data_IF_327875693856
#
_entry.id   IF_327875693856
#
_cell.length_a   1.000
_cell.length_b   1.000
_cell.length_c   1.000
_cell.angle_alpha   90.00
_cell.angle_beta   90.00
_cell.angle_gamma   90.00
#
_symmetry.space_group_name_H-M   'P 1'
#
loop_
_entity.id
_entity.type
_entity.pdbx_description
1 polymer ?
#
# COMPACT_ATOMS: atom_id res chain seq x y z
N UNK A 1 16.58 -20.97 -136.26
CA UNK A 1 17.99 -22.00 -136.38
C UNK A 1 18.55 -22.46 -135.48
N UNK A 2 19.74 -23.04 -135.58
CA UNK A 2 20.56 -23.91 -134.72
C UNK A 2 19.34 -25.67 -134.41
N UNK A 3 18.92 -26.95 -134.91
CA UNK A 3 20.18 -27.35 -135.34
C UNK A 3 19.79 -28.72 -134.41
N UNK A 4 19.10 -29.85 -135.12
CA UNK A 4 18.41 -30.95 -134.70
C UNK A 4 19.51 -32.11 -134.68
N UNK A 5 20.12 -32.22 -133.59
CA UNK A 5 21.26 -33.39 -133.83
C UNK A 5 20.05 -34.96 -133.63
N UNK A 6 20.26 -35.46 -134.74
CA UNK A 6 19.53 -36.74 -134.02
C UNK A 6 20.53 -37.89 -133.33
N UNK A 7 20.18 -38.28 -132.78
CA UNK A 7 21.05 -39.31 -132.01
C UNK A 7 21.10 -40.89 -133.25
N UNK A 8 22.65 -41.46 -133.09
CA UNK A 8 23.31 -42.65 -133.92
C UNK A 8 21.91 -43.27 -133.89
N UNK A 9 22.31 -44.02 -135.01
CA UNK A 9 21.12 -45.71 -135.79
C UNK A 9 22.29 -46.41 -134.95
N UNK A 10 22.04 -47.38 -133.76
CA UNK A 10 22.42 -48.40 -133.18
C UNK A 10 21.85 -49.41 -133.94
N UNK A 11 22.71 -50.02 -134.10
CA UNK A 11 22.79 -51.70 -135.40
C UNK A 11 22.15 -52.51 -134.12
N UNK A 12 20.83 -52.66 -133.52
CA UNK A 12 20.64 -54.05 -133.17
C UNK A 12 20.24 -54.83 -134.09
N UNK A 13 20.52 -55.71 -134.40
CA UNK A 13 20.21 -56.80 -134.75
C UNK A 13 19.51 -57.95 -134.87
N UNK A 14 18.86 -58.50 -136.00
CA UNK A 14 18.01 -59.62 -136.27
C UNK A 14 16.90 -59.00 -136.89
N UNK A 15 16.86 -59.20 -137.88
CA UNK A 15 15.57 -59.36 -139.10
C UNK A 15 14.09 -60.04 -138.32
N UNK A 16 13.51 -59.01 -138.13
CA UNK A 16 11.73 -59.22 -137.72
C UNK A 16 10.66 -58.58 -138.61
N UNK A 17 11.08 -58.24 -140.30
CA UNK A 17 9.95 -58.36 -141.17
C UNK A 17 9.52 -59.72 -140.95
N UNK A 18 8.87 -59.94 -140.28
CA UNK A 18 8.10 -61.21 -140.45
C UNK A 18 6.60 -61.67 -141.48
N UNK A 19 7.36 -62.21 -142.68
CA UNK A 19 6.60 -62.36 -143.71
C UNK A 19 5.71 -63.71 -143.45
N UNK A 20 4.72 -63.48 -144.17
CA UNK A 20 3.70 -64.94 -144.61
C UNK A 20 4.39 -65.87 -144.15
N UNK A 21 5.32 -66.47 -144.46
CA UNK A 21 6.16 -67.81 -144.32
C UNK A 21 6.82 -67.88 -143.15
N UNK A 22 7.01 -66.90 -142.18
CA UNK A 22 7.54 -66.90 -140.35
C UNK A 22 6.74 -66.93 -139.86
N UNK A 23 5.08 -67.48 -140.07
CA UNK A 23 3.99 -67.54 -139.16
C UNK A 23 3.63 -69.52 -139.35
N UNK A 24 3.92 -69.49 -140.61
CA UNK A 24 3.30 -70.62 -141.51
C UNK A 24 3.80 -71.33 -142.49
N UNK A 25 5.11 -72.03 -142.50
CA UNK A 25 6.17 -72.43 -143.38
C UNK A 25 4.97 -72.99 -144.57
N UNK A 26 4.21 -74.07 -144.37
CA UNK A 26 3.45 -74.79 -145.67
C UNK A 26 2.74 -73.50 -146.25
N UNK A 27 2.46 -72.46 -146.33
CA UNK A 27 1.43 -70.86 -146.76
C UNK A 27 1.25 -71.47 -148.15
N UNK A 28 2.23 -71.34 -148.99
CA UNK A 28 2.24 -71.89 -150.39
C UNK A 28 2.38 -73.21 -150.87
N UNK A 29 2.43 -73.81 -150.26
CA UNK A 29 2.42 -75.31 -150.19
C UNK A 29 0.71 -75.90 -150.51
N UNK A 30 0.37 -75.12 -149.81
CA UNK A 30 -1.30 -75.84 -149.90
C UNK A 30 -2.29 -75.28 -151.28
N UNK A 31 -1.28 -74.42 -151.72
CA UNK A 31 -1.57 -73.53 -153.51
C UNK A 31 -1.49 -73.98 -154.60
N UNK A 32 -0.46 -74.89 -154.54
CA UNK A 32 -0.21 -76.04 -155.46
C UNK A 32 -1.02 -76.88 -156.03
N UNK A 33 -1.83 -76.84 -156.95
CA UNK A 33 -2.70 -77.80 -157.91
C UNK A 33 -4.38 -77.54 -157.49
N UNK A 34 -4.62 -76.61 -156.96
CA UNK A 34 -6.75 -76.88 -156.75
C UNK A 34 -6.96 -75.38 -157.47
N UNK A 35 -7.64 -75.40 -158.28
CA UNK A 35 -8.72 -74.14 -159.37
C UNK A 35 -9.35 -73.73 -157.83
N UNK A 36 -9.38 -72.50 -157.28
CA UNK A 36 -10.13 -71.66 -156.38
C UNK A 36 -11.32 -71.32 -157.01
N UNK A 37 -12.78 -71.68 -156.72
CA UNK A 37 -13.94 -71.26 -157.08
C UNK A 37 -14.34 -69.85 -156.65
N UNK A 38 -14.76 -68.78 -157.83
CA UNK A 38 -15.47 -67.82 -157.22
C UNK A 38 -16.72 -68.08 -156.94
N UNK A 39 -17.14 -67.52 -155.27
CA UNK A 39 -18.51 -67.37 -155.11
C UNK A 39 -18.69 -65.60 -154.82
N UNK A 40 -19.82 -65.64 -155.15
CA UNK A 40 -19.90 -64.17 -154.98
C UNK A 40 -20.84 -63.49 -154.27
N UNK A 41 -20.76 -63.03 -153.20
CA UNK A 41 -21.28 -61.98 -152.16
C UNK A 41 -20.45 -60.89 -151.94
N UNK A 42 -20.33 -59.80 -152.31
CA UNK A 42 -19.74 -58.08 -151.99
C UNK A 42 -20.47 -57.31 -150.74
N UNK A 43 -21.07 -57.99 -151.23
CA UNK A 43 -22.63 -57.74 -149.91
C UNK A 43 -21.97 -58.14 -148.14
N UNK A 44 -21.90 -59.21 -148.39
CA UNK A 44 -21.13 -59.93 -146.87
C UNK A 44 -19.78 -59.05 -146.62
N UNK A 45 -19.08 -58.62 -147.75
CA UNK A 45 -17.24 -58.71 -147.48
C UNK A 45 -17.71 -56.94 -147.09
N UNK A 46 -18.96 -56.25 -148.00
CA UNK A 46 -18.84 -54.75 -147.09
C UNK A 46 -19.16 -55.07 -145.90
N UNK A 47 -20.26 -55.73 -145.32
CA UNK A 47 -20.58 -56.14 -143.89
C UNK A 47 -19.55 -56.26 -142.80
N UNK A 48 -18.64 -57.70 -143.47
CA UNK A 48 -17.59 -58.28 -142.44
C UNK A 48 -16.28 -57.04 -142.01
N UNK A 49 -16.68 -56.42 -143.73
CA UNK A 49 -15.51 -54.66 -143.29
C UNK A 49 -16.09 -54.18 -142.52
N UNK A 50 -16.88 -53.47 -142.27
CA UNK A 50 -17.75 -52.84 -141.25
C UNK A 50 -17.70 -52.98 -139.91
N UNK A 51 -17.74 -54.41 -139.80
CA UNK A 51 -17.86 -55.38 -138.70
C UNK A 51 -16.70 -55.42 -138.08
N UNK A 52 -15.43 -55.49 -138.95
CA UNK A 52 -14.36 -55.63 -138.47
C UNK A 52 -13.81 -54.01 -137.95
N UNK A 53 -13.85 -53.44 -138.94
CA UNK A 53 -13.72 -51.54 -138.23
C UNK A 53 -14.34 -51.26 -137.56
N UNK A 54 -15.84 -51.43 -136.88
CA UNK A 54 -16.53 -51.27 -135.89
C UNK A 54 -15.70 -52.32 -134.44
N UNK A 55 -15.41 -53.44 -134.83
CA UNK A 55 -14.60 -54.26 -133.78
C UNK A 55 -13.04 -53.33 -133.72
N UNK A 56 -12.64 -53.21 -134.61
CA UNK A 56 -11.13 -52.46 -134.43
C UNK A 56 -11.19 -51.54 -133.78
N UNK A 57 -12.13 -50.59 -133.87
CA UNK A 57 -12.33 -49.46 -133.27
C UNK A 57 -12.70 -49.41 -131.77
N UNK A 58 -13.99 -50.30 -131.32
CA UNK A 58 -13.91 -50.99 -129.93
C UNK A 58 -12.65 -51.78 -129.71
N UNK A 59 -12.01 -52.12 -130.05
CA UNK A 59 -11.17 -52.62 -130.11
C UNK A 59 -9.77 -51.82 -128.84
N UNK A 60 -9.87 -50.64 -129.74
CA UNK A 60 -9.23 -49.61 -129.65
C UNK A 60 -9.19 -48.99 -128.53
N UNK A 61 -10.82 -48.64 -128.48
CA UNK A 61 -11.32 -48.04 -127.23
C UNK A 61 -11.06 -48.74 -125.88
N UNK A 62 -11.71 -49.77 -126.04
CA UNK A 62 -11.41 -50.83 -124.91
C UNK A 62 -9.78 -51.09 -124.20
N UNK A 63 -8.45 -50.64 -125.20
CA UNK A 63 -7.36 -51.04 -124.68
C UNK A 63 -7.13 -49.46 -124.40
N UNK A 64 -7.67 -48.36 -124.91
CA UNK A 64 -7.17 -47.04 -124.24
C UNK A 64 -8.14 -47.26 -122.95
N UNK A 65 -9.01 -47.54 -122.71
CA UNK A 65 -9.74 -47.53 -121.35
C UNK A 65 -8.79 -48.15 -120.27
N UNK A 66 -8.11 -49.44 -120.44
CA UNK A 66 -7.46 -50.42 -119.86
C UNK A 66 -5.80 -49.72 -119.90
N UNK A 67 -5.37 -49.18 -120.50
CA UNK A 67 -4.39 -48.24 -120.27
C UNK A 67 -4.84 -46.72 -119.40
N UNK A 68 -6.11 -45.92 -119.29
CA UNK A 68 -6.22 -44.78 -118.79
C UNK A 68 -6.07 -45.79 -117.17
N UNK A 69 -7.16 -46.76 -117.21
CA UNK A 69 -7.48 -47.61 -115.83
C UNK A 69 -6.18 -47.94 -114.97
N UNK A 70 -5.15 -48.75 -116.18
CA UNK A 70 -3.97 -49.16 -115.62
C UNK A 70 -3.08 -48.07 -115.07
N UNK A 71 -2.79 -46.34 -115.70
CA UNK A 71 -2.34 -45.33 -115.36
C UNK A 71 -2.90 -44.72 -113.97
N UNK A 72 -3.89 -44.81 -114.28
CA UNK A 72 -4.70 -44.21 -112.71
C UNK A 72 -4.63 -45.08 -111.76
N UNK A 73 -4.59 -46.21 -111.81
CA UNK A 73 -4.13 -47.42 -110.97
C UNK A 73 -2.26 -47.52 -110.46
N UNK A 74 -1.27 -46.90 -111.21
CA UNK A 74 -0.67 -46.81 -110.83
C UNK A 74 0.05 -45.54 -110.18
N UNK A 75 -0.70 -44.58 -110.80
CA UNK A 75 -0.41 -43.20 -109.77
C UNK A 75 -0.90 -43.36 -108.66
N UNK A 76 -2.11 -43.98 -108.62
CA UNK A 76 -2.48 -43.80 -106.92
C UNK A 76 -1.75 -45.14 -106.17
N UNK A 77 -1.53 -46.14 -106.87
CA UNK A 77 -0.17 -46.90 -105.81
C UNK A 77 0.79 -46.20 -105.76
N UNK A 78 1.36 -45.32 -106.00
CA UNK A 78 2.59 -44.41 -106.09
C UNK A 78 2.32 -43.36 -104.67
N UNK A 79 0.89 -42.79 -105.01
CA UNK A 79 0.95 -42.19 -103.77
C UNK A 79 0.45 -42.47 -102.26
N UNK A 80 -0.08 -43.83 -102.79
CA UNK A 80 -0.12 -44.62 -101.27
C UNK A 80 1.08 -44.63 -100.89
N UNK A 81 2.13 -45.69 -101.76
CA UNK A 81 2.94 -45.73 -101.20
C UNK A 81 4.04 -44.65 -100.42
N UNK A 82 4.08 -43.52 -100.75
CA UNK A 82 4.68 -42.48 -100.36
C UNK A 82 3.87 -41.89 -99.26
N UNK A 83 2.57 -41.96 -98.89
CA UNK A 83 1.80 -41.80 -98.24
C UNK A 83 2.18 -42.82 -96.75
N UNK A 84 1.86 -43.97 -97.23
CA UNK A 84 2.51 -45.13 -96.33
C UNK A 84 3.92 -45.02 -95.88
N UNK A 85 5.00 -44.75 -96.61
CA UNK A 85 6.01 -43.99 -96.21
C UNK A 85 5.87 -42.92 -95.38
N UNK A 86 5.36 -42.37 -95.44
CA UNK A 86 5.28 -40.82 -94.63
C UNK A 86 4.72 -40.95 -92.91
N UNK A 87 3.73 -42.00 -92.81
CA UNK A 87 2.74 -42.72 -91.59
C UNK A 87 3.84 -43.39 -91.18
N UNK A 88 4.68 -43.91 -91.72
CA UNK A 88 5.83 -45.23 -90.68
C UNK A 88 6.88 -44.23 -90.21
N UNK A 89 7.30 -43.29 -91.02
CA UNK A 89 8.29 -42.07 -90.71
C UNK A 89 7.49 -40.99 -89.68
N UNK A 90 6.21 -40.70 -89.37
CA UNK A 90 5.16 -39.87 -88.37
C UNK A 90 5.22 -40.91 -87.60
N UNK A 91 4.75 -42.24 -87.26
CA UNK A 91 5.00 -43.00 -86.09
C UNK A 91 6.26 -42.81 -85.58
N UNK A 92 7.45 -43.35 -86.51
CA UNK A 92 8.35 -43.72 -85.91
C UNK A 92 9.07 -42.51 -85.15
N UNK A 93 9.07 -41.25 -85.52
CA UNK A 93 9.10 -39.79 -85.04
C UNK A 93 8.32 -39.40 -83.81
N UNK A 94 7.28 -39.99 -83.62
CA UNK A 94 6.22 -39.99 -82.90
C UNK A 94 6.54 -40.65 -81.47
N UNK A 95 7.00 -41.74 -81.73
CA UNK A 95 7.58 -42.85 -80.77
C UNK A 95 8.76 -42.85 -80.14
N UNK A 96 9.72 -41.68 -80.90
CA UNK A 96 11.34 -41.52 -80.89
C UNK A 96 10.27 -40.02 -79.85
N UNK A 97 9.78 -39.09 -79.72
CA UNK A 97 9.03 -38.22 -79.12
C UNK A 97 8.86 -39.08 -77.69
N UNK A 98 7.95 -39.67 -77.44
CA UNK A 98 7.30 -40.81 -76.69
C UNK A 98 8.48 -40.85 -75.61
N UNK A 99 9.53 -41.83 -76.02
CA UNK A 99 10.94 -41.84 -75.90
C UNK A 99 11.44 -40.57 -75.17
N UNK A 100 11.67 -40.19 -75.34
CA UNK A 100 12.49 -38.54 -75.36
C UNK A 100 12.21 -38.00 -74.46
N UNK A 101 10.16 -37.64 -74.30
CA UNK A 101 9.72 -37.01 -73.04
C UNK A 101 9.82 -37.94 -71.68
N UNK A 102 9.27 -39.48 -71.96
CA UNK A 102 9.57 -40.53 -70.86
C UNK A 102 10.84 -40.80 -70.39
N UNK A 103 12.11 -40.53 -71.20
CA UNK A 103 13.28 -40.07 -70.38
C UNK A 103 13.75 -38.68 -69.99
N UNK A 104 13.19 -37.39 -70.05
CA UNK A 104 12.95 -36.69 -69.65
C UNK A 104 12.22 -36.78 -68.34
N UNK A 105 11.00 -37.10 -67.95
CA UNK A 105 10.66 -37.32 -67.27
C UNK A 105 10.76 -37.91 -65.91
N UNK A 106 11.34 -39.18 -66.12
CA UNK A 106 12.30 -40.13 -65.36
C UNK A 106 13.65 -39.47 -64.93
N UNK A 107 13.87 -39.01 -65.91
CA UNK A 107 15.37 -37.87 -65.27
C UNK A 107 14.97 -37.01 -63.97
N UNK A 108 13.72 -36.52 -64.25
CA UNK A 108 13.12 -35.18 -63.33
C UNK A 108 12.37 -35.66 -62.28
N UNK A 109 12.12 -37.13 -62.32
CA UNK A 109 11.20 -38.00 -61.24
C UNK A 109 12.79 -38.60 -60.44
N UNK A 110 13.79 -39.08 -60.92
CA UNK A 110 14.59 -39.34 -60.29
C UNK A 110 15.58 -37.80 -59.71
N UNK A 111 15.55 -37.16 -60.19
CA UNK A 111 16.43 -35.68 -59.29
C UNK A 111 15.51 -35.07 -57.91
N UNK A 112 13.89 -35.00 -58.45
CA UNK A 112 13.17 -34.84 -57.63
C UNK A 112 12.94 -36.03 -56.02
N UNK A 113 13.07 -37.41 -56.49
CA UNK A 113 13.11 -38.34 -55.24
C UNK A 113 14.51 -38.08 -54.34
N UNK A 114 15.98 -37.99 -54.88
CA UNK A 114 16.96 -37.27 -54.73
C UNK A 114 17.15 -36.32 -53.70
N UNK A 115 16.15 -35.40 -54.61
CA UNK A 115 15.90 -34.15 -53.66
C UNK A 115 15.02 -34.32 -52.25
N UNK A 116 14.12 -35.26 -52.46
CA UNK A 116 13.27 -35.57 -51.32
C UNK A 116 13.73 -36.22 -50.36
N UNK A 117 14.77 -37.11 -50.23
CA UNK A 117 15.68 -37.96 -49.89
C UNK A 117 16.94 -36.73 -48.99
N UNK A 118 17.64 -35.86 -49.64
CA UNK A 118 18.31 -35.33 -48.54
C UNK A 118 17.93 -34.65 -47.88
N UNK A 119 16.95 -33.79 -48.43
CA UNK A 119 15.75 -32.64 -47.50
C UNK A 119 15.44 -33.36 -46.29
N UNK A 120 14.84 -34.81 -46.53
CA UNK A 120 14.87 -35.55 -45.26
C UNK A 120 15.87 -35.79 -44.39
N UNK A 121 17.07 -36.01 -45.18
CA UNK A 121 18.38 -36.57 -44.02
C UNK A 121 18.75 -34.87 -43.43
N UNK A 122 18.37 -33.71 -44.02
CA UNK A 122 18.40 -32.68 -43.38
C UNK A 122 17.95 -32.12 -42.23
N UNK A 123 16.55 -32.80 -42.25
CA UNK A 123 15.55 -32.15 -41.27
C UNK A 123 15.67 -33.14 -40.37
N UNK A 124 16.18 -34.33 -40.38
CA UNK A 124 17.01 -35.50 -39.43
C UNK A 124 18.23 -34.83 -38.82
N UNK A 125 18.85 -34.49 -39.37
CA UNK A 125 20.14 -34.09 -39.05
C UNK A 125 19.82 -32.24 -37.79
N UNK A 126 18.81 -31.61 -38.78
CA UNK A 126 18.59 -29.88 -38.07
C UNK A 126 18.10 -30.71 -36.57
N UNK A 127 17.24 -31.73 -36.76
CA UNK A 127 16.03 -32.13 -35.48
C UNK A 127 16.77 -32.94 -34.72
N UNK A 128 18.31 -33.58 -34.84
CA UNK A 128 18.88 -34.31 -33.59
C UNK A 128 19.83 -32.63 -32.94
N UNK A 129 20.44 -31.89 -34.11
CA UNK A 129 20.79 -30.54 -33.51
C UNK A 129 20.13 -30.19 -32.25
N UNK A 130 19.18 -30.08 -32.78
CA UNK A 130 17.74 -28.90 -31.90
C UNK A 130 17.72 -29.73 -30.67
N UNK A 131 17.52 -31.27 -30.90
CA UNK A 131 17.93 -32.28 -29.46
C UNK A 131 18.98 -31.80 -28.45
N UNK A 132 20.12 -31.86 -29.14
CA UNK A 132 21.07 -31.97 -28.19
C UNK A 132 21.49 -30.32 -27.73
N UNK A 133 21.08 -29.32 -28.56
CA UNK A 133 20.65 -27.77 -28.28
C UNK A 133 19.74 -27.71 -26.71
N UNK A 134 18.53 -28.95 -27.13
CA UNK A 134 17.65 -28.73 -25.73
C UNK A 134 18.30 -29.50 -24.71
N UNK A 135 19.05 -30.29 -24.64
CA UNK A 135 19.67 -30.75 -23.51
C UNK A 135 21.28 -30.39 -23.32
N UNK A 136 21.56 -29.69 -23.57
CA UNK A 136 22.57 -28.75 -23.18
C UNK A 136 21.96 -27.37 -22.55
N UNK A 137 20.98 -26.75 -22.89
CA UNK A 137 20.26 -26.09 -22.54
C UNK A 137 19.31 -26.31 -21.13
N UNK A 138 18.85 -27.51 -20.91
CA UNK A 138 18.46 -28.30 -19.71
C UNK A 138 19.81 -28.36 -18.73
N UNK A 139 20.69 -28.78 -18.96
CA UNK A 139 22.23 -29.31 -18.28
C UNK A 139 22.42 -27.85 -17.73
N UNK A 140 22.66 -26.70 -18.45
CA UNK A 140 23.05 -25.64 -18.27
C UNK A 140 21.57 -24.82 -17.00
N UNK A 141 20.48 -25.06 -16.96
CA UNK A 141 18.98 -24.47 -16.10
C UNK A 141 19.98 -25.07 -14.95
N UNK A 142 19.94 -26.49 -14.99
CA UNK A 142 20.11 -27.24 -13.85
C UNK A 142 21.54 -27.15 -13.18
N UNK A 143 22.77 -26.44 -13.53
CA UNK A 143 23.94 -25.39 -13.01
C UNK A 143 23.35 -24.42 -12.47
N UNK A 144 22.48 -23.54 -13.10
CA UNK A 144 22.52 -22.34 -12.86
C UNK A 144 21.80 -22.22 -11.17
N UNK A 145 20.61 -23.42 -11.32
CA UNK A 145 19.74 -23.47 -9.86
C UNK A 145 20.91 -24.00 -9.31
N UNK A 146 21.35 -25.11 -9.39
CA UNK A 146 22.35 -25.38 -8.44
C UNK A 146 23.36 -24.66 -7.98
N UNK A 147 23.73 -23.64 -8.48
CA UNK A 147 24.55 -22.61 -8.55
C UNK A 147 23.53 -21.73 -7.43
N UNK A 148 22.99 -21.22 -7.80
CA UNK A 148 21.93 -20.42 -6.73
C UNK A 148 21.82 -21.18 -5.57
N UNK A 149 21.66 -22.18 -5.30
CA UNK A 149 21.39 -23.17 -4.02
C UNK A 149 22.71 -22.72 -3.46
N UNK A 150 23.70 -22.93 -3.96
CA UNK A 150 25.33 -22.92 -3.34
C UNK A 150 25.44 -21.68 -3.16
N UNK A 151 24.94 -20.65 -3.59
CA UNK A 151 25.12 -18.79 -3.21
C UNK A 151 24.32 -18.92 -1.99
N UNK A 152 23.30 -19.04 -1.88
CA UNK A 152 22.29 -19.10 -0.88
C UNK A 152 23.10 -19.91 0.01
N UNK A 153 23.61 -21.09 0.13
CA UNK A 153 23.98 -21.66 1.15
C UNK A 153 25.36 -20.94 1.74
N UNK A 154 26.18 -20.23 1.14
CA UNK A 154 27.53 -19.45 1.30
C UNK A 154 26.98 -18.14 1.91
N UNK A 155 25.62 -17.47 1.50
CA UNK A 155 25.02 -16.23 2.31
C UNK A 155 24.61 -16.90 3.97
N UNK A 156 23.87 -18.05 3.91
CA UNK A 156 23.60 -18.83 5.24
C UNK A 156 24.63 -19.01 6.10
N UNK A 157 26.20 -19.50 5.74
CA UNK A 157 27.19 -19.81 6.44
C UNK A 157 27.61 -18.31 6.93
N UNK A 158 27.85 -17.64 5.65
CA UNK A 158 28.49 -16.20 6.34
C UNK A 158 27.57 -15.77 7.32
N UNK A 159 26.35 -15.36 7.22
CA UNK A 159 25.26 -15.04 8.28
C UNK A 159 25.81 -16.00 9.83
N UNK A 160 26.03 -17.57 9.77
CA UNK A 160 26.03 -18.13 10.67
C UNK A 160 27.30 -17.89 11.42
N UNK A 161 28.89 -17.32 10.58
CA UNK A 161 29.55 -17.13 11.07
C UNK A 161 29.52 -16.10 12.40
N UNK A 162 30.80 -16.06 12.93
CA UNK A 162 30.75 -15.13 13.97
C UNK A 162 31.15 -13.68 14.06
N UNK A 163 30.62 -12.50 14.36
CA UNK A 163 30.34 -11.60 13.78
C UNK A 163 31.47 -10.66 13.40
N UNK A 164 32.62 -11.06 14.40
CA UNK A 164 34.10 -10.59 13.97
C UNK A 164 35.01 -10.85 12.87
N UNK A 165 34.19 -12.25 12.59
CA UNK A 165 34.63 -12.39 11.09
C UNK A 165 34.05 -11.81 9.65
N UNK A 166 32.67 -11.50 10.10
CA UNK A 166 32.37 -11.07 9.17
C UNK A 166 32.02 -9.50 9.10
N UNK A 167 32.67 -8.52 9.87
CA UNK A 167 32.99 -7.25 9.88
C UNK A 167 34.45 -7.28 9.36
N UNK A 168 35.06 -8.22 9.22
CA UNK A 168 36.24 -8.32 8.22
C UNK A 168 36.37 -8.59 7.30
N UNK A 169 35.14 -9.87 7.09
CA UNK A 169 34.78 -9.86 5.39
C UNK A 169 33.71 -9.76 5.26
N UNK A 170 33.54 -7.90 4.88
CA UNK A 170 32.27 -7.45 4.25
C UNK A 170 31.77 -8.11 2.87
N UNK A 171 31.20 -9.09 2.69
CA UNK A 171 30.45 -10.01 1.75
C UNK A 171 29.17 -9.22 1.46
N UNK A 172 29.28 -7.48 0.83
CA UNK A 172 27.91 -7.52 0.35
C UNK A 172 27.52 -8.23 -0.34
N UNK A 173 26.79 -9.23 0.41
CA UNK A 173 25.71 -10.46 -0.85
C UNK A 173 24.62 -10.22 -0.57
N UNK A 174 24.51 -8.55 -0.87
CA UNK A 174 22.79 -8.26 -1.55
C UNK A 174 22.86 -8.94 -3.04
N UNK A 175 22.72 -10.30 -3.33
CA UNK A 175 22.46 -10.63 -4.58
C UNK A 175 21.37 -11.91 -4.20
N UNK A 176 20.45 -10.84 -4.27
CA UNK A 176 19.10 -10.82 -4.31
C UNK A 176 18.65 -10.79 -5.90
N UNK A 177 19.03 -12.02 -6.67
CA UNK A 177 18.21 -12.08 -7.89
C UNK A 177 18.36 -11.73 -8.82
N UNK A 178 20.29 -12.21 -9.41
CA UNK A 178 20.85 -11.59 -10.36
C UNK A 178 20.70 -13.13 -10.81
N UNK A 179 19.63 -13.65 -11.98
CA UNK A 179 19.64 -15.18 -12.59
C UNK A 179 20.46 -14.42 -13.68
N UNK A 180 21.72 -15.70 -13.92
CA UNK A 180 22.56 -15.77 -14.68
C UNK A 180 21.95 -15.82 -15.82
N UNK A 181 21.56 -16.87 -16.43
CA UNK A 181 20.53 -16.65 -17.31
C UNK A 181 19.01 -16.47 -17.32
N UNK A 182 19.01 -15.25 -17.88
CA UNK A 182 17.16 -15.04 -18.25
C UNK A 182 16.43 -16.00 -19.34
N UNK A 183 16.04 -17.02 -19.27
CA UNK A 183 15.71 -18.12 -20.09
C UNK A 183 14.48 -17.15 -20.70
N UNK A 184 14.75 -16.54 -21.57
CA UNK A 184 13.19 -15.95 -22.22
C UNK A 184 13.27 -16.92 -23.43
N UNK A 185 11.55 -16.72 -23.75
CA UNK A 185 10.44 -17.83 -23.48
C UNK A 185 10.79 -18.61 -24.79
N UNK A 186 12.41 -18.34 -25.69
CA UNK A 186 12.33 -19.18 -26.82
C UNK A 186 13.58 -19.80 -26.48
N UNK A 187 13.07 -21.24 -26.64
CA UNK A 187 14.14 -22.31 -26.39
C UNK A 187 15.49 -22.28 -27.27
N UNK A 188 15.20 -21.61 -28.66
CA UNK A 188 16.27 -21.85 -29.52
C UNK A 188 17.26 -20.39 -29.66
N UNK A 189 17.08 -19.54 -28.06
CA UNK A 189 17.36 -18.07 -28.49
C UNK A 189 19.19 -18.58 -27.90
N UNK A 190 20.08 -17.79 -28.79
CA UNK A 190 21.31 -18.04 -28.54
C UNK A 190 22.21 -17.24 -27.24
N UNK A 191 22.58 -18.35 -26.26
CA UNK A 191 22.80 -17.81 -25.48
C UNK A 191 24.17 -16.48 -25.46
N UNK A 192 24.20 -15.22 -24.30
CA UNK A 192 25.01 -14.73 -24.96
C UNK A 192 26.43 -15.10 -23.93
N UNK A 193 27.89 -15.97 -23.94
CA UNK A 193 28.49 -16.10 -23.76
C UNK A 193 29.03 -15.21 -22.62
N UNK A 194 29.47 -13.79 -23.50
CA UNK A 194 30.22 -12.54 -22.36
C UNK A 194 29.26 -11.95 -21.63
N UNK A 195 27.77 -12.19 -21.72
CA UNK A 195 27.09 -11.71 -20.60
C UNK A 195 27.35 -12.60 -19.82
N UNK A 196 27.09 -14.17 -19.90
CA UNK A 196 27.11 -15.00 -18.55
C UNK A 196 28.55 -14.80 -17.67
N UNK A 197 29.85 -14.72 -18.55
CA UNK A 197 31.11 -14.69 -17.84
C UNK A 197 31.28 -13.09 -17.11
N UNK A 198 30.27 -11.88 -17.56
CA UNK A 198 30.13 -10.86 -16.65
C UNK A 198 29.56 -11.18 -15.38
N UNK A 199 28.41 -11.39 -16.04
CA UNK A 199 28.00 -11.91 -14.27
C UNK A 199 28.23 -12.89 -13.50
N UNK A 200 29.04 -14.04 -14.01
CA UNK A 200 29.89 -14.61 -13.03
C UNK A 200 30.94 -13.99 -12.15
N UNK A 201 31.83 -12.96 -13.27
CA UNK A 201 32.95 -12.51 -12.33
C UNK A 201 32.63 -11.47 -11.19
N UNK A 202 31.28 -10.94 -10.91
CA UNK A 202 30.93 -10.65 -10.06
C UNK A 202 30.71 -11.20 -8.96
N UNK A 203 30.46 -12.37 -8.61
CA UNK A 203 30.64 -13.64 -7.72
C UNK A 203 32.11 -13.22 -7.19
N UNK A 204 31.85 -13.10 -5.55
CA UNK A 204 33.61 -12.95 -5.08
C UNK A 204 33.50 -14.64 -4.74
N UNK A 205 35.06 -14.91 -4.73
CA UNK A 205 35.11 -16.37 -4.93
C UNK A 205 34.79 -16.70 -3.21
N UNK A 206 34.05 -17.78 -2.90
CA UNK A 206 33.41 -18.30 -1.47
C UNK A 206 34.90 -18.15 0.09
N UNK A 207 34.23 -17.73 0.69
CA UNK A 207 35.27 -17.45 1.89
C UNK A 207 34.65 -18.49 2.46
N UNK A 208 34.78 -19.30 3.09
CA UNK A 208 33.93 -19.94 4.51
C UNK A 208 34.57 -19.91 6.10
N UNK A 209 34.02 -19.83 6.59
CA UNK A 209 34.65 -19.79 8.13
C UNK A 209 34.60 -21.23 8.37
N UNK A 210 33.57 -21.89 8.17
CA UNK A 210 33.60 -23.21 8.63
C UNK A 210 33.61 -24.27 7.67
N UNK A 211 34.96 -24.94 7.74
CA UNK A 211 35.43 -26.30 7.59
C UNK A 211 34.99 -27.50 7.64
N UNK A 212 34.07 -27.53 8.04
CA UNK A 212 33.87 -29.21 8.66
C UNK A 212 32.13 -28.63 9.14
N UNK A 213 31.16 -29.99 8.88
CA UNK A 213 30.29 -29.91 9.22
C UNK A 213 29.85 -29.65 10.36
N UNK A 214 30.65 -30.11 11.52
CA UNK A 214 30.57 -30.70 12.81
C UNK A 214 30.25 -29.27 13.62
N UNK A 215 31.56 -28.44 12.88
CA UNK A 215 31.07 -26.81 13.84
C UNK A 215 30.10 -26.06 13.57
N UNK A 216 29.46 -27.06 12.46
CA UNK A 216 27.91 -26.20 12.29
C UNK A 216 27.09 -26.53 13.03
N UNK A 217 27.00 -27.48 13.57
CA UNK A 217 26.21 -28.23 14.22
C UNK A 217 26.25 -27.75 15.92
N UNK A 218 28.13 -27.61 16.08
CA UNK A 218 28.18 -26.93 17.46
C UNK A 218 27.35 -25.71 17.86
N UNK A 219 27.34 -24.54 16.69
CA UNK A 219 27.37 -23.39 16.74
C UNK A 219 25.34 -23.65 17.06
N UNK A 220 25.29 -24.39 16.15
CA UNK A 220 23.23 -24.78 16.54
C UNK A 220 22.87 -25.02 17.72
N UNK A 221 23.94 -26.22 18.46
CA UNK A 221 23.78 -26.77 19.55
C UNK A 221 23.62 -25.45 20.68
N UNK A 222 24.72 -24.77 20.63
CA UNK A 222 25.12 -23.39 21.59
C UNK A 222 23.72 -22.42 21.19
N UNK A 223 23.47 -22.34 20.25
CA UNK A 223 21.77 -21.24 19.56
C UNK A 223 20.64 -22.09 20.33
N UNK A 224 20.41 -23.36 20.08
CA UNK A 224 19.53 -24.01 21.09
C UNK A 224 19.53 -23.78 22.35
N UNK A 225 20.76 -23.87 23.02
CA UNK A 225 20.71 -23.87 24.62
C UNK A 225 20.81 -22.37 25.10
N UNK A 226 21.21 -21.36 24.19
CA UNK A 226 21.04 -20.09 24.20
C UNK A 226 19.32 -19.76 24.58
N UNK A 227 18.43 -20.30 23.27
CA UNK A 227 17.21 -20.33 23.06
C UNK A 227 16.77 -20.45 24.28
N UNK A 228 17.07 -21.49 24.66
CA UNK A 228 16.41 -22.48 25.58
C UNK A 228 16.60 -21.78 27.22
N UNK A 229 17.92 -20.98 27.37
CA UNK A 229 18.10 -20.25 28.36
C UNK A 229 17.00 -18.72 28.42
N UNK A 230 16.91 -18.01 27.26
CA UNK A 230 16.52 -17.13 26.77
C UNK A 230 14.45 -17.63 27.07
N UNK A 231 14.12 -18.65 26.73
CA UNK A 231 12.85 -19.02 27.55
C UNK A 231 12.60 -19.14 28.54
N UNK A 232 13.54 -19.29 29.59
CA UNK A 232 13.59 -20.24 30.93
C UNK A 232 13.36 -18.35 31.83
N UNK A 233 14.53 -17.65 31.28
CA UNK A 233 14.52 -16.27 31.85
C UNK A 233 13.11 -16.03 31.78
N UNK A 234 12.51 -15.88 30.14
CA UNK A 234 11.09 -15.39 29.78
C UNK A 234 10.47 -15.44 30.46
N UNK A 235 9.90 -17.28 30.87
CA UNK A 235 9.27 -17.34 31.99
C UNK A 235 9.10 -16.97 33.09
N UNK A 236 10.18 -17.15 33.67
CA UNK A 236 10.80 -16.59 34.86
C UNK A 236 10.08 -15.04 35.52
N UNK A 237 10.70 -14.27 34.45
CA UNK A 237 10.31 -12.70 34.17
C UNK A 237 9.05 -12.79 33.72
N UNK A 238 8.16 -13.36 33.50
CA UNK A 238 6.34 -13.48 33.00
C UNK A 238 6.17 -13.92 34.73
N UNK A 239 6.35 -14.70 35.47
CA UNK A 239 6.03 -15.19 37.05
C UNK A 239 5.79 -14.22 37.71
N UNK A 240 7.42 -13.11 37.68
CA UNK A 240 7.76 -11.87 38.45
C UNK A 240 6.69 -10.41 38.14
N UNK A 241 6.64 -10.61 36.88
CA UNK A 241 5.40 -10.22 36.19
C UNK A 241 4.19 -9.88 36.54
N UNK A 242 3.73 -10.96 36.99
CA UNK A 242 2.45 -11.72 37.46
C UNK A 242 2.34 -11.30 39.22
N UNK A 243 3.13 -11.84 39.69
CA UNK A 243 3.11 -11.44 40.87
C UNK A 243 3.38 -9.70 41.42
N UNK A 244 3.81 -9.12 40.69
CA UNK A 244 3.85 -7.24 40.36
C UNK A 244 2.56 -7.07 40.03
N UNK A 245 1.89 -7.52 39.02
CA UNK A 245 0.65 -7.03 38.93
C UNK A 245 -0.73 -7.62 39.68
N UNK A 246 -0.51 -8.80 40.31
CA UNK A 246 -1.00 -9.11 41.51
C UNK A 246 -1.25 -7.98 42.53
N UNK A 247 0.15 -7.89 43.03
CA UNK A 247 0.39 -6.53 44.31
C UNK A 247 0.16 -5.07 43.81
N UNK A 248 -0.04 -4.91 42.42
CA UNK A 248 -0.58 -3.46 42.25
C UNK A 248 -1.56 -3.87 42.33
N UNK A 249 -2.65 -4.35 41.79
CA UNK A 249 -4.21 -5.05 41.83
C UNK A 249 -4.64 -4.28 43.47
N UNK A 250 -4.10 -4.72 44.62
CA UNK A 250 -4.30 -5.02 45.82
C UNK A 250 -3.45 -3.79 46.41
N UNK A 251 -2.91 -3.03 46.03
CA UNK A 251 -2.32 -1.74 45.93
C UNK A 251 -3.46 -0.58 45.60
N UNK A 252 -3.91 -0.69 44.32
CA UNK A 252 -5.07 0.07 44.17
C UNK A 252 -6.46 -0.29 45.11
N UNK A 253 -6.69 -1.57 45.25
CA UNK A 253 -7.89 -1.67 46.25
C UNK A 253 -7.63 -1.25 47.68
N UNK A 254 -6.19 -0.94 47.99
CA UNK A 254 -6.45 -0.17 49.16
C UNK A 254 -6.27 0.95 49.39
N UNK A 255 -5.77 1.86 48.04
CA UNK A 255 -5.83 3.25 47.78
C UNK A 255 -7.46 3.62 48.02
N UNK A 256 -7.77 2.73 47.17
CA UNK A 256 -9.74 3.09 46.40
C UNK A 256 -10.09 2.88 48.25
N UNK A 257 -10.04 2.22 48.79
CA UNK A 257 -10.67 1.87 50.29
C UNK A 257 -10.05 3.35 51.13
N UNK A 258 -8.68 3.84 51.24
CA UNK A 258 -8.48 4.57 51.43
C UNK A 258 -9.41 6.20 51.47
N UNK A 259 -9.20 6.43 50.30
CA UNK A 259 -10.17 7.21 49.08
C UNK A 259 -11.46 7.22 49.40
N UNK A 260 -12.30 6.23 50.25
CA UNK A 260 -13.31 6.20 50.39
C UNK A 260 -13.81 6.61 51.53
N UNK A 261 -13.09 6.41 52.67
CA UNK A 261 -13.18 6.02 54.01
C UNK A 261 -12.63 7.41 54.06
N UNK A 262 -11.57 8.65 53.45
CA UNK A 262 -11.34 9.90 53.55
C UNK A 262 -12.52 10.87 52.77
N UNK A 263 -13.33 10.37 51.55
CA UNK A 263 -13.99 10.89 51.66
C UNK A 263 -15.50 11.08 52.05
N UNK A 264 -15.48 9.88 53.01
CA UNK A 264 -16.78 9.70 53.89
C UNK A 264 -16.03 10.37 55.63
N UNK A 265 -14.83 10.82 56.29
CA UNK A 265 -14.18 11.81 57.09
C UNK A 265 -15.09 13.33 56.55
N UNK A 266 -14.79 13.47 55.17
CA UNK A 266 -14.83 14.78 54.89
C UNK A 266 -16.31 14.87 54.55
N UNK A 267 -17.12 14.05 54.76
CA UNK A 267 -18.73 14.01 54.90
C UNK A 267 -19.05 14.10 56.28
N UNK A 268 -18.71 13.56 57.11
CA UNK A 268 -19.08 13.61 58.52
C UNK A 268 -18.43 15.36 59.21
N UNK A 269 -16.97 15.58 58.90
CA UNK A 269 -16.68 16.68 59.16
C UNK A 269 -17.52 18.05 58.64
N UNK A 270 -18.02 18.09 57.18
CA UNK A 270 -18.96 18.86 56.59
C UNK A 270 -20.40 19.42 57.58
N UNK A 271 -20.87 17.70 57.83
CA UNK A 271 -22.42 18.06 58.69
C UNK A 271 -22.02 18.23 60.42
N UNK A 272 -20.85 18.27 60.66
CA UNK A 272 -20.77 19.03 61.76
C UNK A 272 -20.24 20.24 61.88
N UNK A 273 -19.94 20.73 61.10
CA UNK A 273 -19.45 22.05 60.75
C UNK A 273 -20.64 23.01 60.47
N UNK A 274 -22.05 22.06 59.71
CA UNK A 274 -22.97 22.95 59.26
C UNK A 274 -23.61 22.87 60.70
N UNK A 275 -23.93 21.79 61.19
CA UNK A 275 -24.13 21.79 63.17
C UNK A 275 -23.82 22.82 63.61
N UNK A 276 -22.61 22.90 63.45
CA UNK A 276 -22.02 24.17 64.38
C UNK A 276 -21.95 25.67 64.14
N UNK A 277 -22.30 25.69 62.82
CA UNK A 277 -22.82 26.89 62.23
C UNK A 277 -24.12 27.34 62.96
N UNK A 278 -25.29 26.44 62.46
CA UNK A 278 -26.62 26.63 63.07
C UNK A 278 -26.46 26.88 64.44
N UNK A 279 -25.78 26.06 65.26
CA UNK A 279 -25.12 26.27 66.79
C UNK A 279 -25.32 27.43 67.28
N UNK A 280 -24.17 28.15 66.76
CA UNK A 280 -23.57 29.48 66.39
C UNK A 280 -24.64 30.85 66.52
N UNK A 281 -25.15 30.41 65.54
CA UNK A 281 -26.72 31.39 64.88
C UNK A 281 -27.21 31.56 66.36
N UNK A 282 -27.70 29.54 66.84
CA UNK A 282 -29.09 29.67 68.28
C UNK A 282 -28.30 30.82 69.26
N UNK A 283 -26.89 30.26 69.33
CA UNK A 283 -25.98 31.05 70.68
C UNK A 283 -26.12 32.63 70.49
N UNK A 284 -25.66 33.26 69.36
CA UNK A 284 -25.74 34.33 69.32
C UNK A 284 -27.00 34.98 69.22
N UNK A 285 -28.05 34.60 68.64
CA UNK A 285 -29.54 35.09 69.09
C UNK A 285 -29.95 35.06 70.89
N UNK A 286 -29.64 33.66 71.60
CA UNK A 286 -29.52 33.28 72.87
C UNK A 286 -28.76 34.95 73.67
N UNK A 287 -27.93 35.49 72.93
CA UNK A 287 -26.59 35.76 73.91
C UNK A 287 -27.84 37.62 73.61
N UNK A 288 -27.75 37.97 72.45
CA UNK A 288 -28.41 38.93 72.36
C UNK A 288 -29.80 39.29 73.06
N UNK A 289 -30.31 38.27 73.31
CA UNK A 289 -31.74 38.16 73.66
C UNK A 289 -31.50 38.65 75.04
N UNK A 290 -30.53 37.87 76.30
CA UNK A 290 -29.93 38.49 77.31
C UNK A 290 -29.53 39.65 77.40
N UNK A 291 -28.78 40.42 76.58
CA UNK A 291 -27.74 41.13 76.83
C UNK A 291 -28.86 42.38 76.25
N UNK A 292 -29.97 42.09 75.66
CA UNK A 292 -30.81 43.40 75.13
C UNK A 292 -32.13 43.67 76.16
N UNK A 293 -32.36 42.21 77.00
CA UNK A 293 -33.17 42.18 78.18
C UNK A 293 -33.04 42.63 79.80
N UNK A 294 -31.91 41.47 80.41
CA UNK A 294 -31.58 41.79 81.65
C UNK A 294 -30.05 42.77 81.46
N UNK A 295 -29.47 42.77 80.69
CA UNK A 295 -28.37 43.12 81.29
C UNK A 295 -28.32 44.82 80.56
N UNK A 296 -28.53 45.25 80.04
CA UNK A 296 -29.15 46.15 79.50
C UNK A 296 -29.56 47.35 80.36
N UNK A 297 -31.19 46.70 80.70
CA UNK A 297 -31.63 47.15 81.74
C UNK A 297 -31.14 47.10 83.44
N UNK A 298 -30.16 46.28 83.71
CA UNK A 298 -29.36 46.62 84.62
C UNK A 298 -28.28 47.30 84.65
N UNK A 299 -27.66 48.06 83.69
CA UNK A 299 -26.51 48.85 83.81
C UNK A 299 -27.22 50.11 83.75
N UNK A 300 -28.26 50.31 82.52
CA UNK A 300 -28.61 51.54 82.07
C UNK A 300 -30.01 51.95 82.46
N UNK A 301 -30.35 51.24 83.29
CA UNK A 301 -31.77 52.02 83.59
C UNK A 301 -31.96 53.23 83.76
N UNK A 302 -32.61 54.15 84.12
CA UNK A 302 -32.59 55.37 84.81
C UNK A 302 -32.33 55.52 85.85
N UNK A 303 -32.84 54.58 87.30
CA UNK A 303 -32.29 54.51 88.47
C UNK A 303 -30.76 54.11 88.59
N UNK A 304 -30.32 53.04 87.92
CA UNK A 304 -29.07 52.38 88.03
C UNK A 304 -28.37 53.75 87.72
N UNK A 305 -28.73 54.83 86.51
CA UNK A 305 -27.80 55.66 86.39
C UNK A 305 -27.71 56.51 87.42
N UNK A 306 -28.73 57.43 87.72
CA UNK A 306 -28.99 58.44 89.00
C UNK A 306 -28.60 57.70 90.27
N UNK A 307 -28.73 56.52 90.61
CA UNK A 307 -27.60 56.01 91.56
C UNK A 307 -26.08 56.20 91.71
N UNK A 308 -25.60 55.82 90.49
CA UNK A 308 -24.42 56.12 89.82
C UNK A 308 -23.77 57.70 90.01
N UNK A 309 -24.70 58.44 89.74
CA UNK A 309 -24.61 59.74 89.66
C UNK A 309 -24.43 60.31 91.24
N UNK A 310 -25.32 60.00 91.74
CA UNK A 310 -25.44 60.41 93.24
C UNK A 310 -24.12 59.77 93.88
N UNK A 311 -23.93 58.58 93.96
CA UNK A 311 -22.52 58.32 94.51
C UNK A 311 -21.58 59.31 94.15
N UNK A 312 -21.25 59.27 92.77
CA UNK A 312 -20.21 60.48 91.91
C UNK A 312 -20.16 61.70 92.69
N UNK A 313 -20.87 62.19 92.68
CA UNK A 313 -21.56 63.58 93.37
C UNK A 313 -20.91 63.20 94.91
N UNK A 314 -21.81 62.45 95.68
CA UNK A 314 -21.40 61.96 96.88
C UNK A 314 -19.30 62.12 97.57
N UNK A 315 -19.15 61.23 96.28
CA UNK A 315 -17.20 60.93 96.51
C UNK A 315 -16.51 62.24 96.22
N UNK A 316 -17.38 63.23 95.25
CA UNK A 316 -16.21 63.98 94.83
C UNK A 316 -16.21 65.37 95.98
N UNK A 317 -17.93 65.45 96.69
CA UNK A 317 -17.26 66.32 97.34
C UNK A 317 -16.73 66.00 98.79
N UNK A 318 -16.62 64.80 99.23
CA UNK A 318 -16.21 64.32 100.49
C UNK A 318 -14.59 64.74 100.22
N UNK A 319 -13.93 63.48 98.81
CA UNK A 319 -13.42 62.85 99.14
C UNK A 319 -12.21 63.88 98.35
N UNK A 320 -12.26 63.34 97.09
CA UNK A 320 -11.77 63.72 95.49
C UNK A 320 -12.80 64.05 94.22
N UNK A 321 -12.48 64.89 93.39
CA UNK A 321 -12.85 64.88 92.35
C UNK A 321 -12.33 63.21 91.32
N UNK A 322 -13.00 62.82 91.16
CA UNK A 322 -12.72 61.50 90.26
C UNK A 322 -12.32 61.49 89.09
N UNK A 323 -10.86 61.72 89.11
CA UNK A 323 -10.47 61.59 87.99
C UNK A 323 -9.48 60.38 87.57
N UNK A 324 -10.13 59.59 88.34
CA UNK A 324 -9.63 58.17 87.97
C UNK A 324 -10.53 56.88 87.67
N UNK A 325 -11.75 57.47 87.32
CA UNK A 325 -12.86 56.73 86.92
C UNK A 325 -12.93 55.19 87.80
N UNK A 326 -13.16 55.57 89.09
CA UNK A 326 -13.74 54.80 90.31
C UNK A 326 -15.10 53.98 89.36
N UNK A 327 -14.68 52.70 89.87
CA UNK A 327 -16.45 51.99 89.53
C UNK A 327 -17.43 52.23 90.96
N UNK A 328 -18.75 52.27 91.03
CA UNK A 328 -19.53 53.18 91.87
C UNK A 328 -19.95 52.56 92.99
N UNK A 329 -19.29 50.94 92.83
CA UNK A 329 -19.32 50.28 94.07
C UNK A 329 -18.20 50.50 94.92
N UNK A 330 -16.96 50.78 94.41
CA UNK A 330 -15.53 51.55 94.75
C UNK A 330 -15.39 52.88 95.70
N UNK A 331 -16.43 53.68 94.59
CA UNK A 331 -16.65 54.75 95.12
C UNK A 331 -17.93 54.95 96.69
N UNK A 332 -18.64 54.07 96.56
CA UNK A 332 -19.24 53.60 97.58
C UNK A 332 -18.57 53.31 98.99
N UNK A 333 -17.85 52.29 98.50
CA UNK A 333 -16.99 51.09 100.08
C UNK A 333 -16.14 52.22 100.43
N UNK A 334 -15.31 53.14 99.78
CA UNK A 334 -14.40 54.46 99.99
C UNK A 334 -15.13 54.93 101.14
N UNK A 335 -16.33 55.48 100.63
CA UNK A 335 -17.60 56.42 101.58
C UNK A 335 -17.85 55.89 102.64
N UNK A 336 -18.16 54.58 102.44
CA UNK A 336 -18.32 53.54 103.52
C UNK A 336 -17.19 53.83 104.24
N UNK A 337 -15.95 53.56 104.27
CA UNK A 337 -14.91 53.30 104.84
C UNK A 337 -14.46 54.88 105.79
N UNK A 338 -14.65 56.30 104.79
CA UNK A 338 -14.64 57.52 105.27
C UNK A 338 -15.82 57.45 106.42
N UNK A 339 -16.70 57.18 106.22
CA UNK A 339 -17.62 57.07 107.13
C UNK A 339 -17.54 56.36 108.47
N UNK A 340 -16.97 54.91 108.29
CA UNK A 340 -17.01 54.32 109.62
C UNK A 340 -15.00 54.65 109.94
N UNK A 341 -14.38 55.19 108.85
CA UNK A 341 -13.07 55.71 110.50
C UNK A 341 -13.60 57.51 111.08
N UNK A 342 -14.71 57.99 110.20
CA UNK A 342 -15.36 59.50 111.23
C UNK A 342 -15.43 59.01 111.99
N UNK A 343 -16.77 57.60 112.36
CA UNK A 343 -17.74 57.37 113.30
C UNK A 343 -16.67 56.41 114.12
N UNK A 344 -14.94 56.17 114.41
CA UNK A 344 -14.30 55.32 114.88
C UNK A 344 -13.47 56.56 115.94
N UNK A 345 -13.44 57.72 115.28
CA UNK A 345 -12.60 59.20 115.48
C UNK A 345 -13.92 59.37 116.49
N UNK A 346 -15.07 59.17 115.94
CA UNK A 346 -16.12 60.22 116.90
C UNK A 346 -16.20 59.07 118.01
N UNK A 347 -15.97 57.87 118.45
CA UNK A 347 -16.03 56.78 119.19
C UNK A 347 -15.01 56.81 120.45
N UNK A 348 -13.67 57.36 119.73
CA UNK A 348 -12.71 57.11 120.35
C UNK A 348 -12.33 58.87 121.51
N UNK A 349 -13.32 60.24 121.31
CA UNK A 349 -13.34 60.77 122.15
C UNK A 349 -14.10 60.61 123.52
N UNK A 350 -13.05 60.79 124.68
CA UNK A 350 -13.52 60.45 125.78
C UNK A 350 -15.20 61.45 126.14
N UNK A 351 -15.75 60.75 126.44
CA UNK A 351 -17.23 61.06 127.11
C UNK A 351 -16.95 62.52 128.18
N UNK A 352 -16.27 62.53 128.67
CA UNK A 352 -15.80 63.52 129.73
C UNK A 352 -14.85 64.53 129.17
N UNK A 353 -14.26 64.61 128.49
CA UNK A 353 -13.65 65.36 127.36
C UNK A 353 -14.79 66.68 126.58
N UNK A 354 -15.77 65.44 125.93
CA UNK A 354 -16.64 66.25 125.33
C UNK A 354 -17.35 66.84 126.09
N UNK A 355 -18.02 66.37 127.28
CA UNK A 355 -18.76 67.08 128.32
C UNK A 355 -18.12 68.57 128.67
N UNK A 356 -16.60 68.58 128.69
CA UNK A 356 -15.90 69.72 129.21
C UNK A 356 -15.61 70.85 128.51
N UNK A 357 -15.78 70.44 126.52
CA UNK A 357 -15.39 70.85 125.75
C UNK A 357 -17.06 71.78 125.80
N UNK A 358 -17.95 70.81 125.40
CA UNK A 358 -19.61 71.13 125.65
C UNK A 358 -19.56 72.09 126.82
N UNK A 359 -19.11 72.22 127.62
CA UNK A 359 -19.54 73.28 128.81
C UNK A 359 -18.81 74.58 128.48
N UNK A 360 -17.12 74.66 128.04
CA UNK A 360 -16.62 75.16 127.60
C UNK A 360 -17.19 76.32 126.46
N UNK A 361 -17.24 75.24 125.01
CA UNK A 361 -18.16 75.91 124.09
C UNK A 361 -19.51 76.24 124.22
N UNK A 362 -20.45 75.49 125.47
CA UNK A 362 -21.35 76.62 125.77
C UNK A 362 -20.88 77.98 126.83
N UNK A 363 -20.53 78.19 127.49
CA UNK A 363 -19.67 79.26 127.75
C UNK A 363 -18.92 80.07 127.31
N UNK A 364 -18.45 79.89 126.34
CA UNK A 364 -17.69 80.62 125.35
C UNK A 364 -18.71 81.77 124.62
N UNK A 365 -19.68 80.39 123.30
CA UNK A 365 -21.16 80.72 122.56
C UNK A 365 -21.66 82.11 123.30
N UNK A 366 -21.96 81.77 125.02
CA UNK A 366 -22.42 82.56 125.97
C UNK A 366 -21.63 84.08 125.79
N UNK A 367 -20.37 83.90 125.72
CA UNK A 367 -19.68 85.13 126.27
C UNK A 367 -19.46 85.69 124.77
N UNK A 368 -19.93 84.98 123.48
CA UNK A 368 -19.94 85.62 122.20
C UNK A 368 -21.05 86.17 122.03
N UNK A 369 -22.00 85.26 122.54
CA UNK A 369 -24.04 86.12 122.33
C UNK A 369 -23.80 87.03 123.07
N UNK A 370 -23.66 87.41 124.20
CA UNK A 370 -22.86 89.15 125.29
C UNK A 370 -22.49 89.77 124.02
N UNK A 371 -21.28 89.40 123.52
CA UNK A 371 -20.27 90.05 123.23
C UNK A 371 -20.98 90.76 121.93
N UNK A 372 -21.93 89.77 120.83
CA UNK A 372 -22.40 90.15 119.70
C UNK A 372 -23.46 90.77 120.46
N UNK A 373 -23.96 90.79 120.84
CA UNK A 373 -25.55 91.76 121.98
C UNK A 373 -25.02 92.66 121.82
N UNK A 374 -23.63 93.06 122.96
CA UNK A 374 -23.20 94.44 123.24
C UNK A 374 -22.78 95.32 121.95
N UNK A 375 -21.94 94.19 121.17
CA UNK A 375 -21.85 94.96 119.83
C UNK A 375 -23.26 95.56 119.08
N UNK A 376 -23.63 94.84 119.07
CA UNK A 376 -25.25 95.61 118.54
C UNK A 376 -25.81 96.33 118.80
N UNK A 377 -25.78 96.40 120.16
CA UNK A 377 -26.00 97.76 120.96
C UNK A 377 -25.01 98.81 121.23
N UNK A 378 -24.06 98.71 120.30
CA UNK A 378 -22.71 99.56 120.39
C UNK A 378 -23.43 100.05 118.83
N UNK A 379 -23.33 98.93 117.76
CA UNK A 379 -23.92 99.29 116.45
C UNK A 379 -25.34 100.19 116.38
N UNK A 380 -26.10 99.92 117.23
CA UNK A 380 -27.46 100.46 117.21
C UNK A 380 -27.47 101.89 118.14
N UNK A 381 -26.57 102.08 118.84
CA UNK A 381 -26.58 103.66 119.32
C UNK A 381 -25.09 104.07 118.61
N UNK A 382 -24.65 103.54 117.42
CA UNK A 382 -23.60 104.42 116.70
C UNK A 382 -24.51 104.67 115.93
N UNK A 383 -25.87 104.04 115.28
CA UNK A 383 -26.83 104.26 114.29
C UNK A 383 -27.61 105.16 114.90
N UNK A 384 -27.93 105.16 116.26
CA UNK A 384 -28.65 106.59 116.74
C UNK A 384 -27.76 107.57 116.73
N UNK A 385 -26.67 107.83 117.38
CA UNK A 385 -25.68 109.07 117.31
C UNK A 385 -25.77 109.28 115.70
N UNK A 386 -25.15 108.52 114.45
CA UNK A 386 -25.39 108.85 113.12
C UNK A 386 -26.43 109.25 112.60
N UNK A 387 -27.91 108.70 113.43
CA UNK A 387 -29.27 109.27 113.22
C UNK A 387 -29.15 111.04 113.52
N UNK A 388 -28.69 111.10 114.50
CA UNK A 388 -28.88 112.15 115.88
C UNK A 388 -28.04 113.34 114.83
N UNK A 389 -27.01 112.69 114.56
CA UNK A 389 -25.67 113.59 114.14
C UNK A 389 -26.06 114.00 112.78
N UNK A 390 -26.77 113.21 111.86
CA UNK A 390 -27.29 113.46 110.64
C UNK A 390 -28.20 114.62 110.33
N UNK A 391 -29.17 114.23 111.82
CA UNK A 391 -30.17 115.19 111.72
C UNK A 391 -30.39 116.60 112.29
N UNK A 392 -29.53 116.71 113.48
CA UNK A 392 -29.17 117.80 114.28
C UNK A 392 -28.53 119.15 113.67
N UNK A 393 -27.87 118.01 111.96
CA UNK A 393 -28.29 119.05 111.06
C UNK A 393 -28.49 118.96 110.11
N UNK A 394 -29.77 119.64 109.76
CA UNK A 394 -31.20 119.70 108.98
C UNK A 394 -31.53 121.03 110.12
N UNK A 395 -31.57 121.99 110.17
CA UNK A 395 -31.82 123.04 111.07
C UNK A 395 -33.79 123.40 110.58
N UNK A 396 -34.48 123.64 111.78
CA UNK A 396 -35.87 123.59 111.52
C UNK A 396 -36.42 124.71 111.39
N UNK A 397 -37.14 124.13 110.61
CA UNK A 397 -38.11 125.72 109.86
C UNK A 397 -39.52 124.75 109.38
#
# INVERSE_FOLDING_TARGET
MCGIKLPPIEESGDSDIKTILDVDPHFYSLVEGRPIRSNKSISKYKQDIRDIALKKTLLGFLKDEILRITKEIDTERKIYNTTSKHFDEYQHSFDKFLADDNNKTIAIMQKSDNLAKELSNQTEEHKQANFELATLKSKLQYIDETFQILVSFQCFLHKAAPILWQEKHNMNLNIEHLEIITMETDIFSEINKNIVKERLSKYPFPQLYFESPEQLLHVFDLLEKQNLNYLLVTEELNTEKNKFLKSLGFLKYLIHKELDCIQEKVKETDEMISLNEKREVELKEAFFRILDKEIRHLVSSEMVLQIFNYVEFAYEQIIAPNDANLSSLDMALTLEMEYNNLMLDLSAFDLNVIKTIEKETYENEIKEMKQAILANKLLKDVDKLSKRLKSSYEPRQ
#
